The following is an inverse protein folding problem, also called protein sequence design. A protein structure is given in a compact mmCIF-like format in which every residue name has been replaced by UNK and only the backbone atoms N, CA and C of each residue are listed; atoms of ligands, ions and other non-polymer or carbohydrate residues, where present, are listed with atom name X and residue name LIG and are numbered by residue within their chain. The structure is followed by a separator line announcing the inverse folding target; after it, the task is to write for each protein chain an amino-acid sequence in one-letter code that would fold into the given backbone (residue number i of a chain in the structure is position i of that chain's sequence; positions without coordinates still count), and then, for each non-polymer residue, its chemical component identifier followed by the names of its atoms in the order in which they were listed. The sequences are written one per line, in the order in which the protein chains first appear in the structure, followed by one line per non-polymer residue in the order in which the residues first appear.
data_IF_534661406391
#
_entry.id   IF_534661406391
#
_cell.length_a   1.000
_cell.length_b   1.000
_cell.length_c   1.000
_cell.angle_alpha   90.00
_cell.angle_beta   90.00
_cell.angle_gamma   90.00
#
_symmetry.space_group_name_H-M   'P 1'
#
loop_
_entity.id
_entity.type
_entity.pdbx_description
1 polymer ?
#
# COMPACT_ATOMS: atom_id res chain seq x y z
N UNK A 1 36.61 25.48 37.81
CA UNK A 1 34.98 25.09 37.76
C UNK A 1 34.09 26.54 36.76
N UNK A 2 34.85 27.78 36.33
CA UNK A 2 34.69 28.45 35.34
C UNK A 2 34.31 27.76 34.07
N UNK A 3 34.93 26.93 33.78
CA UNK A 3 35.29 26.34 32.41
C UNK A 3 33.74 25.18 32.18
N UNK A 4 33.87 24.62 33.40
CA UNK A 4 32.37 23.53 33.51
C UNK A 4 30.78 24.46 33.55
N UNK A 5 30.90 25.83 34.11
CA UNK A 5 30.22 26.46 33.86
C UNK A 5 29.66 27.19 32.49
N UNK A 6 30.87 27.39 31.75
CA UNK A 6 30.17 27.82 30.57
C UNK A 6 30.13 27.10 29.46
N UNK A 7 30.32 25.51 29.56
CA UNK A 7 30.28 24.69 29.00
C UNK A 7 28.49 24.22 29.37
N UNK A 8 27.84 24.37 30.71
CA UNK A 8 26.62 24.20 30.75
C UNK A 8 25.80 25.47 29.63
N UNK A 9 26.21 26.74 30.15
CA UNK A 9 25.97 27.53 29.68
C UNK A 9 25.81 27.68 28.35
N UNK A 10 26.56 26.91 27.30
CA UNK A 10 26.50 26.70 25.84
C UNK A 10 25.60 25.27 25.65
N UNK A 11 25.69 24.30 26.04
CA UNK A 11 24.72 23.05 26.20
C UNK A 11 22.87 23.85 26.43
N UNK A 12 22.88 24.81 27.40
CA UNK A 12 21.35 24.58 27.50
C UNK A 12 21.12 25.44 26.47
N UNK A 13 21.53 26.39 25.96
CA UNK A 13 21.62 27.92 24.58
C UNK A 13 21.64 26.30 23.34
N UNK A 14 22.25 25.09 23.12
CA UNK A 14 22.34 24.51 21.95
C UNK A 14 20.87 23.70 22.28
N UNK A 15 20.66 23.66 23.40
CA UNK A 15 19.51 22.15 23.27
C UNK A 15 17.87 23.52 22.72
N UNK A 16 17.89 24.44 24.04
CA UNK A 16 17.12 25.45 23.39
C UNK A 16 16.83 25.72 21.54
N UNK A 17 18.06 25.82 21.19
CA UNK A 17 17.82 25.79 19.69
C UNK A 17 17.38 24.84 19.05
N UNK A 18 17.83 23.53 19.63
CA UNK A 18 17.71 22.17 18.73
C UNK A 18 15.98 22.25 19.35
N UNK A 19 15.52 22.73 20.41
CA UNK A 19 13.98 22.64 20.81
C UNK A 19 12.99 23.35 20.02
N UNK A 20 13.71 24.52 19.61
CA UNK A 20 12.79 25.62 18.96
C UNK A 20 13.03 24.98 17.19
N UNK A 21 14.47 24.61 16.66
CA UNK A 21 14.29 24.12 15.47
C UNK A 21 13.41 22.71 15.51
N UNK A 22 13.23 21.92 15.80
CA UNK A 22 11.82 20.73 16.40
C UNK A 22 10.69 21.03 16.35
N UNK A 23 10.72 22.44 17.57
CA UNK A 23 9.19 23.32 17.16
C UNK A 23 9.04 23.74 15.60
N UNK A 24 9.70 24.03 15.13
CA UNK A 24 9.68 24.80 13.33
C UNK A 24 9.63 23.82 12.54
N UNK A 25 10.25 22.45 12.85
CA UNK A 25 10.32 21.05 12.49
C UNK A 25 9.20 20.10 13.33
N UNK A 26 8.06 20.17 13.30
CA UNK A 26 6.35 19.96 13.61
C UNK A 26 6.45 19.44 11.71
N UNK A 27 5.84 18.38 11.79
CA UNK A 27 5.72 17.80 10.35
C UNK A 27 5.23 19.34 9.39
N UNK A 28 5.89 19.45 8.51
CA UNK A 28 5.10 20.43 7.51
C UNK A 28 4.38 19.37 6.56
N UNK A 29 3.33 18.81 6.63
CA UNK A 29 2.48 18.25 6.40
C UNK A 29 1.98 19.60 5.80
N UNK A 30 2.41 19.58 4.08
CA UNK A 30 2.28 20.70 3.31
C UNK A 30 0.47 20.78 3.31
N UNK A 31 -0.32 21.50 4.05
CA UNK A 31 -1.52 21.79 4.08
C UNK A 31 -1.91 21.83 2.95
N UNK A 32 -2.47 20.89 2.25
CA UNK A 32 -3.06 21.15 0.52
C UNK A 32 -3.67 22.19 0.87
N UNK A 33 -3.52 23.41 -0.88
CA UNK A 33 -4.09 23.69 -0.58
C UNK A 33 -5.92 23.80 -0.70
N UNK A 34 -6.72 24.60 0.03
CA UNK A 34 -7.69 24.35 0.13
C UNK A 34 -8.94 24.03 -0.84
N UNK A 35 -8.32 24.29 -2.30
CA UNK A 35 -8.86 23.88 -3.49
C UNK A 35 -8.59 22.09 -3.82
N UNK A 36 -7.44 21.45 -3.25
CA UNK A 36 -6.97 20.12 -3.17
C UNK A 36 -7.94 19.49 -2.10
N UNK A 37 -7.90 20.23 -0.82
CA UNK A 37 -8.86 19.42 0.01
C UNK A 37 -10.31 19.58 -0.23
N UNK A 38 -10.65 20.50 -0.51
CA UNK A 38 -11.99 20.67 -1.30
C UNK A 38 -11.96 19.42 -2.70
N UNK A 39 -11.85 19.15 -3.42
CA UNK A 39 -11.45 18.36 -4.53
C UNK A 39 -11.31 16.50 -4.22
N UNK A 40 -10.57 16.67 -3.19
CA UNK A 40 -10.69 15.47 -2.43
C UNK A 40 -11.77 15.08 -1.36
N UNK A 41 -12.73 15.86 -1.07
CA UNK A 41 -13.66 15.52 -0.67
C UNK A 41 -15.23 15.57 -1.07
N UNK A 42 -15.19 16.17 -2.30
CA UNK A 42 -15.64 16.49 -3.56
C UNK A 42 -15.88 15.09 -4.38
N UNK A 43 -14.57 14.12 -4.14
CA UNK A 43 -14.04 13.22 -4.83
C UNK A 43 -14.72 11.93 -4.05
N UNK A 44 -14.55 11.80 -2.64
CA UNK A 44 -15.41 10.72 -1.73
C UNK A 44 -17.19 11.19 -1.73
N UNK A 45 -17.49 12.51 -1.85
CA UNK A 45 -19.27 12.55 -2.22
C UNK A 45 -19.89 12.26 -3.49
N UNK A 46 -18.89 12.13 -4.52
CA UNK A 46 -19.45 11.70 -5.59
C UNK A 46 -19.37 10.02 -5.78
N UNK A 47 -18.42 9.66 -5.25
CA UNK A 47 -18.22 8.21 -4.83
C UNK A 47 -19.26 7.84 -4.15
N UNK A 48 -19.73 8.11 -3.38
CA UNK A 48 -21.07 7.86 -2.33
C UNK A 48 -22.14 7.83 -3.15
N UNK A 49 -22.72 9.22 -3.76
CA UNK A 49 -23.53 9.06 -4.51
C UNK A 49 -23.73 8.41 -5.66
N UNK A 50 -22.80 7.98 -6.10
CA UNK A 50 -22.40 6.64 -7.12
C UNK A 50 -22.92 5.51 -6.30
N UNK A 51 -22.49 5.08 -5.17
CA UNK A 51 -22.73 4.04 -4.96
C UNK A 51 -24.31 3.98 -4.15
N UNK A 52 -24.66 4.88 -3.93
CA UNK A 52 -26.39 5.84 -3.26
C UNK A 52 -27.03 5.29 -4.62
N UNK A 53 -26.70 5.89 -5.99
CA UNK A 53 -27.73 5.26 -7.25
C UNK A 53 -27.45 3.95 -7.79
N UNK A 54 -26.33 2.96 -7.71
CA UNK A 54 -26.36 2.01 -7.89
C UNK A 54 -27.20 0.77 -7.06
N UNK A 55 -27.55 1.19 -5.65
CA UNK A 55 -27.94 0.87 -4.73
C UNK A 55 -29.88 0.97 -4.98
N UNK A 56 -30.16 2.08 -5.41
CA UNK A 56 -31.09 2.39 -5.64
C UNK A 56 -31.45 1.93 -6.83
N UNK A 57 -30.63 2.41 -7.60
CA UNK A 57 -30.92 1.37 -9.72
C UNK A 57 -31.29 -0.29 -9.02
N UNK A 58 -30.61 -0.87 -8.41
CA UNK A 58 -30.62 -2.08 -8.30
C UNK A 58 -32.07 -2.56 -7.40
N UNK A 59 -32.53 -2.11 -6.52
CA UNK A 59 -33.66 -2.18 -5.96
C UNK A 59 -35.43 -1.47 -6.41
N UNK A 60 -35.01 -0.82 -7.38
CA UNK A 60 -36.20 -0.12 -8.61
C UNK A 60 -36.25 -1.51 -9.38
N UNK A 61 -35.17 -2.03 -9.73
CA UNK A 61 -34.77 -3.41 -10.27
C UNK A 61 -35.64 -4.51 -10.27
N UNK A 62 -36.02 -4.84 -8.79
CA UNK A 62 -36.34 -5.56 -7.95
C UNK A 62 -35.04 -6.60 -7.04
N UNK A 63 -34.06 -6.24 -7.79
CA UNK A 63 -32.56 -6.77 -7.74
C UNK A 63 -32.37 -6.54 -5.97
N UNK A 64 -31.18 -7.81 -5.55
CA UNK A 64 -30.62 -7.48 -4.06
C UNK A 64 -29.27 -6.54 -4.39
N UNK A 65 -29.73 -5.44 -3.63
CA UNK A 65 -28.47 -4.45 -3.73
C UNK A 65 -27.36 -4.74 -2.98
N UNK A 66 -25.99 -4.13 -3.89
CA UNK A 66 -24.84 -4.83 -3.11
C UNK A 66 -24.44 -3.69 -1.66
N UNK A 67 -24.77 -4.54 -0.54
CA UNK A 67 -24.45 -3.78 1.13
C UNK A 67 -23.13 -3.74 1.19
N UNK A 68 -22.24 -4.35 0.43
CA UNK A 68 -20.74 -3.56 0.94
C UNK A 68 -20.36 -2.07 0.22
N UNK A 69 -21.07 -1.59 -1.01
CA UNK A 69 -21.63 -0.36 -1.50
C UNK A 69 -22.66 0.57 -0.17
N UNK A 70 -23.60 0.31 0.24
CA UNK A 70 -24.25 0.80 1.29
C UNK A 70 -23.57 1.23 2.18
N UNK A 71 -22.48 0.36 2.86
CA UNK A 71 -21.63 0.69 4.22
C UNK A 71 -20.51 1.64 3.92
N UNK A 72 -20.26 1.89 2.65
CA UNK A 72 -18.83 2.81 2.52
C UNK A 72 -17.94 1.89 2.35
N UNK A 73 -18.06 0.54 2.92
CA UNK A 73 -16.70 -0.41 2.82
C UNK A 73 -16.29 -0.68 1.19
N UNK A 74 -15.43 -0.46 0.71
CA UNK A 74 -15.37 -1.40 -0.63
C UNK A 74 -15.11 -2.51 -0.85
N UNK A 75 -15.33 -3.58 0.12
CA UNK A 75 -15.58 -4.90 -0.88
C UNK A 75 -14.80 -5.58 -1.85
N UNK A 76 -13.17 -5.75 -1.68
CA UNK A 76 -12.69 -5.20 -1.25
C UNK A 76 -11.28 -5.16 -1.60
N UNK A 77 -9.83 -4.78 -1.30
CA UNK A 77 -8.82 -4.65 -1.97
C UNK A 77 -8.09 -5.79 -1.52
N UNK A 78 -8.73 -6.80 -0.47
CA UNK A 78 -8.51 -8.12 -0.57
C UNK A 78 -9.04 -9.13 -1.84
N UNK A 79 -9.81 -8.93 -2.53
CA UNK A 79 -10.57 -9.50 -3.48
C UNK A 79 -9.26 -9.51 -4.73
N UNK A 80 -8.49 -8.06 -4.44
CA UNK A 80 -7.49 -8.11 -5.13
C UNK A 80 -6.08 -8.57 -4.67
N UNK A 81 -6.13 -8.77 -3.29
CA UNK A 81 -4.41 -9.12 -2.50
C UNK A 81 -4.57 -10.53 -2.93
N UNK A 82 -5.78 -11.37 -2.63
CA UNK A 82 -5.82 -13.00 -2.45
C UNK A 82 -6.00 -13.60 -4.42
N UNK A 83 -6.09 -12.76 -5.67
CA UNK A 83 -5.85 -12.87 -6.78
C UNK A 83 -4.12 -12.88 -6.81
N UNK A 84 -4.17 -11.48 -6.17
CA UNK A 84 -2.49 -11.30 -6.85
C UNK A 84 -1.79 -12.54 -5.80
N UNK A 85 -2.14 -13.01 -4.54
CA UNK A 85 -1.37 -13.95 -4.07
C UNK A 85 -1.41 -15.70 -4.77
N UNK A 86 -2.78 -15.76 -5.68
CA UNK A 86 -3.14 -16.59 -6.31
C UNK A 86 -2.21 -16.91 -7.69
N UNK A 87 -2.16 -15.47 -8.34
CA UNK A 87 -0.92 -15.03 -9.56
C UNK A 87 0.25 -15.43 -9.20
N UNK A 88 0.81 -15.02 -7.50
CA UNK A 88 2.51 -15.07 -7.30
C UNK A 88 2.63 -16.50 -7.04
N UNK A 89 1.87 -17.35 -6.08
CA UNK A 89 1.75 -18.84 -6.53
C UNK A 89 1.95 -19.85 -7.67
N UNK A 90 1.22 -19.43 -8.52
CA UNK A 90 1.12 -19.93 -10.04
C UNK A 90 2.31 -19.70 -10.43
N UNK A 91 2.81 -18.89 -10.92
CA UNK A 91 4.06 -18.09 -11.49
C UNK A 91 5.32 -18.82 -10.91
N UNK A 92 5.25 -19.40 -9.24
CA UNK A 92 6.49 -19.94 -8.60
C UNK A 92 5.87 -21.84 -9.13
N UNK A 93 5.01 -21.66 -9.49
CA UNK A 93 4.73 -23.44 -9.79
C UNK A 93 5.21 -23.42 -11.47
N UNK A 94 4.75 -22.02 -12.07
CA UNK A 94 5.42 -22.57 -13.32
C UNK A 94 7.25 -22.85 -13.42
N UNK A 95 7.70 -22.01 -12.64
CA UNK A 95 9.01 -21.87 -12.28
C UNK A 95 9.62 -22.87 -11.78
N UNK A 96 9.25 -23.57 -10.76
CA UNK A 96 9.55 -25.15 -10.28
C UNK A 96 9.27 -26.47 -11.27
N UNK A 97 7.98 -26.00 -12.00
CA UNK A 97 7.98 -27.08 -12.99
C UNK A 97 9.35 -26.66 -14.66
N UNK A 98 9.34 -25.35 -14.67
CA UNK A 98 10.82 -25.69 -15.38
C UNK A 98 11.91 -25.95 -14.77
N UNK A 99 12.20 -25.56 -14.06
CA UNK A 99 13.50 -26.44 -13.33
C UNK A 99 13.47 -27.47 -13.54
N UNK A 100 12.23 -28.11 -12.84
CA UNK A 100 12.25 -30.13 -13.20
C UNK A 100 12.31 -30.40 -14.43
N UNK A 101 11.63 -29.70 -15.60
CA UNK A 101 11.75 -29.76 -17.08
C UNK A 101 13.46 -29.92 -17.51
N UNK A 102 14.14 -28.82 -16.95
CA UNK A 102 15.64 -28.95 -17.37
C UNK A 102 16.46 -29.39 -16.75
N UNK A 103 15.88 -30.29 -15.42
CA UNK A 103 16.55 -31.27 -14.35
C UNK A 103 16.42 -32.58 -15.37
N UNK A 104 15.43 -32.68 -15.94
CA UNK A 104 15.16 -34.04 -16.51
C UNK A 104 15.54 -33.67 -18.22
N UNK A 105 15.35 -32.66 -18.41
CA UNK A 105 16.74 -32.54 -20.06
C UNK A 105 18.04 -32.91 -19.99
N UNK A 106 18.63 -32.20 -18.46
CA UNK A 106 20.18 -32.59 -18.49
C UNK A 106 20.40 -33.98 -18.22
N UNK A 107 19.23 -35.13 -17.32
CA UNK A 107 19.48 -35.68 -17.07
C UNK A 107 19.55 -36.98 -17.97
N UNK A 108 18.51 -36.61 -19.45
CA UNK A 108 18.21 -37.73 -20.22
C UNK A 108 19.33 -37.32 -21.29
N UNK A 109 19.98 -35.96 -21.41
CA UNK A 109 21.17 -35.97 -22.37
C UNK A 109 22.30 -36.40 -21.48
N UNK A 110 22.64 -36.69 -20.51
CA UNK A 110 23.38 -37.14 -19.30
C UNK A 110 23.25 -38.76 -19.77
N UNK A 111 22.40 -39.26 -19.28
CA UNK A 111 21.94 -40.89 -19.48
C UNK A 111 21.97 -41.35 -21.19
N UNK A 112 21.79 -40.76 -21.74
CA UNK A 112 22.44 -40.65 -23.96
C UNK A 112 23.94 -40.52 -23.39
N UNK A 113 24.64 -40.04 -22.59
CA UNK A 113 26.05 -39.87 -23.02
C UNK A 113 26.86 -41.52 -22.44
N UNK A 114 26.23 -42.68 -22.52
CA UNK A 114 26.54 -43.96 -22.91
C UNK A 114 26.80 -43.97 -24.16
N UNK A 115 28.26 -43.95 -24.08
CA UNK A 115 29.27 -44.18 -25.42
C UNK A 115 29.48 -45.72 -26.41
N UNK A 116 28.59 -45.51 -27.60
CA UNK A 116 29.06 -46.29 -28.69
C UNK A 116 30.35 -46.86 -28.44
#
# INVERSE_FOLDING_TARGET
DCTNQRIMEENASLREEIHQMEQSRQPVAEKLPVADQLFIQMSHCLFDLKALCSILTHRAQGKEPNLSLLLGIQCNTESLSKKLSEVCQLRKDIDELRTIISDCYAQDMGENCITQ
#
